data_IF_452461630719
#
_entry.id   IF_452461630719
#
_cell.length_a   1.000
_cell.length_b   1.000
_cell.length_c   1.000
_cell.angle_alpha   90.00
_cell.angle_beta   90.00
_cell.angle_gamma   90.00
#
_symmetry.space_group_name_H-M   'P 1'
#
loop_
_entity.id
_entity.type
_entity.pdbx_description
1 polymer ?
#
# COMPACT_ATOMS: atom_id res chain seq x y z
N UNK A 1 1.50 -9.36 -21.40
CA UNK A 1 2.52 -8.39 -21.17
C UNK A 1 2.35 -7.10 -20.97
N UNK A 2 1.71 -6.07 -21.65
CA UNK A 2 0.98 -4.85 -21.65
C UNK A 2 0.56 -4.51 -20.15
N UNK A 3 -0.33 -5.49 -19.71
CA UNK A 3 -0.90 -5.25 -18.43
C UNK A 3 -0.29 -4.69 -16.89
N UNK A 4 1.20 -5.39 -17.08
CA UNK A 4 1.79 -5.48 -16.29
C UNK A 4 2.90 -4.36 -16.12
N UNK A 5 3.29 -3.69 -17.12
CA UNK A 5 3.58 -2.94 -17.62
C UNK A 5 3.19 -1.65 -17.22
N UNK A 6 1.78 -1.23 -17.18
CA UNK A 6 0.83 -0.28 -16.63
C UNK A 6 0.59 -0.05 -15.37
N UNK A 7 1.11 -1.14 -14.48
CA UNK A 7 0.54 -1.33 -13.10
C UNK A 7 1.76 -1.09 -12.42
N UNK A 8 3.08 -1.09 -12.80
CA UNK A 8 4.95 -0.76 -12.30
C UNK A 8 4.39 0.86 -12.75
N UNK A 9 4.41 0.86 -14.08
CA UNK A 9 4.35 2.77 -14.12
C UNK A 9 3.46 3.52 -13.49
N UNK A 10 2.24 2.84 -12.88
CA UNK A 10 1.06 3.50 -12.05
C UNK A 10 2.00 3.84 -10.66
N UNK A 11 2.95 2.66 -10.20
CA UNK A 11 3.29 2.47 -8.60
C UNK A 11 4.48 3.51 -8.68
N UNK A 12 5.40 3.98 -9.34
CA UNK A 12 6.50 4.76 -10.04
C UNK A 12 5.94 6.23 -9.42
N UNK A 13 4.79 6.71 -9.49
CA UNK A 13 4.56 7.79 -9.41
C UNK A 13 4.43 8.17 -7.81
N UNK A 14 4.12 7.63 -6.85
CA UNK A 14 3.96 7.55 -5.39
C UNK A 14 5.45 6.99 -4.91
N UNK A 15 6.60 6.64 -5.36
CA UNK A 15 7.56 7.07 -4.57
C UNK A 15 7.48 7.95 -3.62
N UNK A 16 8.09 7.45 -2.56
CA UNK A 16 8.26 8.42 -1.72
C UNK A 16 7.18 9.40 -1.41
N UNK A 17 6.12 9.20 -1.58
CA UNK A 17 4.79 9.41 -0.85
C UNK A 17 4.26 8.41 0.19
N UNK A 18 3.47 9.36 0.92
CA UNK A 18 2.50 8.19 2.03
C UNK A 18 1.52 8.44 1.18
N UNK A 19 1.54 6.73 1.29
CA UNK A 19 0.13 5.92 0.98
C UNK A 19 -0.73 4.97 1.59
N UNK A 20 -1.61 4.86 1.75
CA UNK A 20 -2.27 3.93 2.27
C UNK A 20 -2.98 2.62 1.18
N UNK A 21 -2.74 1.62 1.82
CA UNK A 21 -2.64 0.15 1.32
C UNK A 21 -3.51 -0.72 1.95
N UNK A 22 -4.56 -0.87 0.94
CA UNK A 22 -5.28 -1.97 1.43
C UNK A 22 -5.05 -3.52 0.96
N UNK A 23 -4.60 -4.13 1.46
CA UNK A 23 -4.42 -5.57 1.22
C UNK A 23 -5.38 -6.86 1.04
N UNK A 24 -5.35 -7.79 0.57
CA UNK A 24 -6.74 -8.58 0.44
C UNK A 24 -7.26 -8.68 1.21
N UNK A 25 -6.62 -8.55 2.66
CA UNK A 25 -7.52 -9.53 4.12
C UNK A 25 -8.23 -8.05 4.26
N UNK A 26 -8.30 -6.85 4.28
CA UNK A 26 -9.22 -6.01 4.50
C UNK A 26 -8.29 -4.42 5.64
N UNK A 27 -7.14 -5.52 5.80
CA UNK A 27 -6.08 -4.33 6.84
C UNK A 27 -6.04 -3.05 6.03
N UNK A 28 -5.66 -1.88 6.67
CA UNK A 28 -5.18 -0.59 6.33
C UNK A 28 -3.72 -0.33 6.90
N UNK A 29 -2.99 -0.57 5.88
CA UNK A 29 -1.39 0.19 5.95
C UNK A 29 -1.03 1.51 5.25
N UNK A 30 -1.00 2.32 6.68
CA UNK A 30 -0.17 3.54 5.80
C UNK A 30 1.61 3.70 5.92
N UNK A 31 2.15 4.04 4.85
CA UNK A 31 3.52 3.92 5.23
C UNK A 31 4.20 5.05 4.00
N UNK A 32 5.29 5.23 3.50
CA UNK A 32 5.61 6.01 2.95
C UNK A 32 6.31 4.57 2.13
N UNK A 33 6.11 4.95 0.53
CA UNK A 33 6.16 3.56 -0.32
C UNK A 33 7.76 4.19 -0.32
N UNK A 34 8.42 3.12 -0.60
CA UNK A 34 10.16 3.20 -0.83
C UNK A 34 10.37 2.30 -2.27
N UNK A 35 9.36 1.55 -2.79
CA UNK A 35 10.19 0.38 -3.43
C UNK A 35 9.38 -0.27 -3.94
N UNK A 36 8.87 -1.46 -5.13
CA UNK A 36 8.40 -2.32 -5.09
C UNK A 36 8.97 -3.32 -6.20
N UNK A 37 8.88 -4.63 -6.59
CA UNK A 37 9.88 -5.60 -7.14
C UNK A 37 8.41 -5.76 -8.04
N UNK A 38 9.13 -6.67 -9.06
CA UNK A 38 8.41 -6.96 -10.45
C UNK A 38 6.84 -8.23 -10.16
N UNK A 39 7.08 -8.56 -8.78
CA UNK A 39 5.83 -9.44 -7.94
C UNK A 39 4.48 -8.41 -7.79
N UNK A 40 5.29 -7.19 -7.41
CA UNK A 40 4.04 -5.98 -6.46
C UNK A 40 4.36 -6.21 -5.22
N UNK A 41 5.22 -6.90 -4.64
CA UNK A 41 5.76 -6.77 -3.46
C UNK A 41 6.28 -5.09 -2.74
N UNK A 42 5.41 -4.87 -1.87
CA UNK A 42 5.89 -3.48 -1.15
C UNK A 42 6.73 -3.06 -0.40
N UNK A 43 7.62 -1.90 -0.08
CA UNK A 43 8.45 -1.90 0.88
C UNK A 43 8.09 -0.21 1.03
N UNK A 44 7.89 -0.51 2.46
CA UNK A 44 7.28 0.06 3.47
C UNK A 44 8.05 1.11 4.38
N UNK A 45 8.21 2.31 4.64
CA UNK A 45 9.01 2.95 5.53
C UNK A 45 8.06 3.81 6.57
N UNK A 46 8.55 3.47 7.88
CA UNK A 46 7.36 4.21 9.34
C UNK A 46 6.10 3.54 9.05
N UNK A 47 5.55 2.46 8.66
CA UNK A 47 4.54 2.40 8.56
C UNK A 47 3.81 1.97 9.55
N UNK A 48 2.34 2.10 9.88
CA UNK A 48 1.30 1.95 11.08
C UNK A 48 -0.17 1.10 10.07
N UNK A 49 -0.24 0.17 10.92
CA UNK A 49 -1.59 -0.92 10.76
C UNK A 49 -2.46 -0.25 11.32
N UNK A 50 -3.90 0.41 10.53
CA UNK A 50 -5.22 0.18 11.53
C UNK A 50 -6.00 -0.91 11.21
N UNK A 51 -6.19 -1.35 11.99
CA UNK A 51 -7.18 -2.87 12.10
C UNK A 51 -8.67 -1.75 12.86
N UNK A 52 -9.44 -1.63 12.07
CA UNK A 52 -10.85 -1.48 11.98
C UNK A 52 -12.11 -2.39 12.68
N UNK A 53 -12.05 -2.40 13.97
CA UNK A 53 -13.11 -3.31 14.84
C UNK A 53 -14.46 -2.75 14.28
N UNK A 54 -15.09 -3.52 14.13
CA UNK A 54 -16.66 -3.21 13.88
C UNK A 54 -17.26 -3.20 15.50
N UNK A 55 -16.36 -3.49 16.16
CA UNK A 55 -16.85 -3.41 17.89
C UNK A 55 -16.57 -2.87 18.59
N UNK A 56 -15.43 -1.39 18.04
CA UNK A 56 -14.80 -0.57 18.70
C UNK A 56 -15.33 0.95 17.84
N UNK A 57 -16.57 1.62 18.42
CA UNK A 57 -16.42 3.30 17.85
C UNK A 57 -15.66 3.81 17.06
N UNK A 58 -15.83 4.59 16.07
CA UNK A 58 -14.70 5.22 15.96
C UNK A 58 -14.92 6.63 16.84
N UNK A 59 -13.95 7.09 17.43
CA UNK A 59 -14.05 8.30 18.54
C UNK A 59 -13.15 8.83 17.67
#
# INVERSE_FOLDING_TARGET
EASWSIITSALENYINRTVAIIPSDGRMIVGTLKGFDQTIDLILYGNHEQVFSSSQGVE
#
